data_IF_109954198493
#
_entry.id   IF_109954198493
#
_cell.length_a   1.000
_cell.length_b   1.000
_cell.length_c   1.000
_cell.angle_alpha   90.00
_cell.angle_beta   90.00
_cell.angle_gamma   90.00
#
_symmetry.space_group_name_H-M   'P 1'
#
loop_
_entity.id
_entity.type
_entity.pdbx_description
1 polymer ?
#
# COMPACT_ATOMS: atom_id res chain seq x y z
N UNK A 1 11.64 -11.89 -4.79
CA UNK A 1 11.19 -10.41 -5.65
C UNK A 1 12.82 -9.68 -5.04
N UNK A 2 13.31 -9.00 -6.39
CA UNK A 2 14.12 -8.54 -6.37
C UNK A 2 13.85 -7.12 -5.52
N UNK A 3 15.02 -6.56 -5.25
CA UNK A 3 15.24 -5.37 -4.55
C UNK A 3 15.06 -4.29 -5.03
N UNK A 4 15.57 -4.43 -6.51
CA UNK A 4 14.66 -3.29 -7.02
C UNK A 4 13.58 -3.14 -7.98
N UNK A 5 12.99 -4.05 -7.58
CA UNK A 5 11.37 -3.98 -7.88
C UNK A 5 10.71 -2.82 -6.85
N UNK A 6 9.81 -2.03 -7.85
CA UNK A 6 8.85 -1.34 -7.05
C UNK A 6 8.25 -1.85 -6.00
N UNK A 7 8.22 -1.49 -4.90
CA UNK A 7 7.08 -1.90 -4.23
C UNK A 7 5.56 -0.86 -4.09
N UNK A 8 4.31 -1.41 -4.52
CA UNK A 8 2.94 -0.72 -4.11
C UNK A 8 2.44 -0.71 -2.49
N UNK A 9 2.59 -0.12 -1.63
CA UNK A 9 2.08 0.04 -0.64
C UNK A 9 0.64 0.35 -0.31
N UNK A 10 -0.26 -0.37 0.10
CA UNK A 10 -1.91 0.02 0.34
C UNK A 10 -1.72 1.49 1.54
N UNK A 11 -2.83 1.16 1.64
CA UNK A 11 -3.27 2.25 3.16
C UNK A 11 -2.96 1.31 4.87
N UNK A 12 -3.33 0.41 4.62
CA UNK A 12 -2.99 -0.93 6.00
C UNK A 12 -1.62 -0.81 6.11
N UNK A 13 -0.60 -0.91 5.29
CA UNK A 13 0.83 -1.31 5.45
C UNK A 13 1.37 0.12 6.23
N UNK A 14 0.96 1.18 5.45
CA UNK A 14 1.22 2.80 6.31
C UNK A 14 1.17 2.90 7.32
N UNK A 15 -0.39 2.72 7.87
CA UNK A 15 -1.16 2.58 9.30
C UNK A 15 -0.87 1.82 10.44
N UNK A 16 -0.05 -0.13 9.52
CA UNK A 16 0.58 -0.67 10.38
C UNK A 16 1.63 -0.34 10.76
N UNK A 17 2.79 0.37 9.75
CA UNK A 17 3.96 1.00 10.37
C UNK A 17 4.28 1.13 12.02
N UNK A 18 3.11 2.37 12.23
CA UNK A 18 2.48 3.19 13.05
C UNK A 18 1.84 2.75 14.34
N UNK A 19 0.95 1.90 14.20
CA UNK A 19 0.45 0.73 15.25
C UNK A 19 1.25 0.01 16.03
N UNK A 20 1.28 0.25 17.17
CA UNK A 20 1.97 -0.47 17.96
C UNK A 20 1.70 -2.50 17.92
N UNK A 21 0.39 -2.06 17.94
CA UNK A 21 -0.59 -3.78 18.04
C UNK A 21 -1.24 -4.19 17.02
N UNK A 22 -0.15 -3.49 15.78
CA UNK A 22 -0.53 -4.39 14.28
C UNK A 22 0.15 -5.02 14.84
N UNK A 23 0.32 -6.82 14.10
CA UNK A 23 0.56 -7.66 14.01
C UNK A 23 2.13 -7.54 12.73
N UNK A 24 1.48 -6.92 11.57
CA UNK A 24 2.58 -6.18 10.52
C UNK A 24 3.48 -5.03 10.76
N UNK A 25 3.29 -4.54 11.85
CA UNK A 25 3.91 -3.53 12.18
C UNK A 25 5.56 -3.39 11.98
N UNK A 26 6.69 -4.20 12.64
CA UNK A 26 8.15 -4.40 12.38
C UNK A 26 8.09 -4.63 10.72
N UNK A 27 7.28 -5.30 10.66
CA UNK A 27 7.73 -5.71 8.67
C UNK A 27 7.61 -4.13 8.00
N UNK A 28 6.20 -4.15 8.01
CA UNK A 28 5.78 -2.47 7.65
C UNK A 28 6.62 -1.82 8.18
N UNK A 29 6.88 -1.58 9.25
CA UNK A 29 7.98 -0.09 9.61
C UNK A 29 9.33 -0.68 8.89
N UNK A 30 9.84 -1.70 8.79
CA UNK A 30 10.97 -1.97 7.82
C UNK A 30 11.06 -1.64 6.37
N UNK A 31 9.94 -1.85 5.86
CA UNK A 31 9.74 -1.73 4.86
C UNK A 31 9.66 0.17 4.64
N UNK A 32 8.87 0.67 5.19
CA UNK A 32 8.51 2.27 4.98
C UNK A 32 9.90 3.01 5.03
N UNK A 33 10.75 2.20 6.02
CA UNK A 33 11.81 3.03 6.56
C UNK A 33 13.36 2.43 5.11
N UNK A 34 13.19 1.50 4.60
CA UNK A 34 14.63 1.03 3.85
C UNK A 34 14.21 1.78 2.73
N UNK A 35 15.44 2.74 2.99
CA UNK A 35 15.58 3.87 1.43
C UNK A 35 16.14 3.39 0.23
N UNK A 36 16.89 1.84 0.73
CA UNK A 36 17.17 1.42 -0.77
C UNK A 36 16.26 0.31 -1.62
N UNK A 37 14.75 0.97 -0.90
CA UNK A 37 13.65 0.17 -1.44
C UNK A 37 13.18 1.33 -2.72
N UNK A 38 12.42 1.08 -3.66
CA UNK A 38 11.26 2.05 -4.09
C UNK A 38 10.09 1.53 -4.12
N UNK A 39 9.52 2.88 -3.13
CA UNK A 39 8.10 2.39 -2.84
C UNK A 39 7.19 3.35 -3.66
N UNK A 40 6.68 2.95 -4.05
CA UNK A 40 5.27 3.65 -4.94
C UNK A 40 3.89 3.64 -3.77
N UNK A 41 3.17 5.07 -4.27
CA UNK A 41 1.62 5.17 -3.69
C UNK A 41 0.95 5.98 -4.53
N UNK A 42 -0.62 5.42 -4.35
CA UNK A 42 -1.82 5.81 -5.07
C UNK A 42 -2.03 7.27 -4.49
N UNK A 43 -2.79 7.84 -5.29
CA UNK A 43 -3.33 9.37 -4.20
C UNK A 43 -4.33 8.80 -3.19
N UNK A 44 -5.18 8.33 -3.93
CA UNK A 44 -6.42 7.21 -2.94
C UNK A 44 -5.68 6.98 -1.24
N UNK A 45 -4.56 6.80 -1.30
CA UNK A 45 -3.70 6.42 0.14
C UNK A 45 -3.73 7.79 0.64
N UNK A 46 -3.70 8.85 0.63
CA UNK A 46 -3.87 10.22 1.18
C UNK A 46 -5.26 9.75 2.28
N UNK A 47 -6.17 9.61 1.18
CA UNK A 47 -7.60 9.74 1.71
C UNK A 47 -8.36 8.65 2.72
N UNK A 48 -7.13 7.85 2.44
CA UNK A 48 -7.57 6.74 3.61
C UNK A 48 -6.98 6.30 4.53
N UNK A 49 -5.91 7.22 4.65
CA UNK A 49 -4.80 7.07 5.51
C UNK A 49 -5.68 8.17 6.73
N UNK A 50 -6.17 9.04 5.88
CA UNK A 50 -6.72 10.67 6.36
C UNK A 50 -8.04 10.24 7.23
N UNK A 51 -8.76 9.00 6.65
CA UNK A 51 -9.81 8.45 7.05
C UNK A 51 -9.84 7.76 8.49
N UNK A 52 -8.90 6.90 8.39
CA UNK A 52 -9.23 6.34 9.44
C UNK A 52 -8.32 6.63 10.61
N UNK A 53 -6.78 6.92 10.30
CA UNK A 53 -6.52 7.79 11.39
C UNK A 53 -6.76 9.05 12.16
N UNK A 54 -7.45 9.93 10.82
CA UNK A 54 -7.78 10.73 11.45
C UNK A 54 -9.12 10.74 12.22
N UNK A 55 -10.08 10.34 11.01
CA UNK A 55 -11.85 10.96 11.24
C UNK A 55 -12.21 9.76 11.84
N UNK A 56 -11.40 8.02 12.10
CA UNK A 56 -11.86 7.58 12.53
C UNK A 56 -11.27 7.00 14.19
N UNK A 57 -10.13 6.99 14.22
CA UNK A 57 -9.25 7.09 15.35
C UNK A 57 -9.22 8.32 16.12
N UNK A 58 -9.60 9.51 15.61
CA UNK A 58 -9.27 10.52 16.56
C UNK A 58 -7.73 11.07 16.28
N UNK A 59 -6.90 10.37 15.25
CA UNK A 59 -5.54 10.56 15.34
C UNK A 59 -5.42 11.71 14.37
N UNK A 60 -5.63 12.88 14.32
CA UNK A 60 -5.36 13.71 13.13
C UNK A 60 -3.99 14.58 13.42
N UNK A 61 -2.82 14.74 14.27
CA UNK A 61 -1.89 14.49 14.39
C UNK A 61 -0.94 13.40 13.74
N UNK A 62 -1.40 12.47 14.22
CA UNK A 62 0.16 11.29 13.65
C UNK A 62 -0.74 11.18 12.58
N UNK A 63 -1.85 11.35 11.78
CA UNK A 63 -1.84 11.19 10.57
C UNK A 63 -1.72 12.33 9.76
N UNK A 64 -1.34 13.53 10.14
CA UNK A 64 -0.58 14.56 9.51
C UNK A 64 0.97 14.01 9.54
N UNK A 65 1.57 13.00 10.05
CA UNK A 65 3.02 12.72 10.18
C UNK A 65 3.01 12.09 9.32
N UNK A 66 2.34 11.19 9.45
CA UNK A 66 2.42 9.96 8.62
C UNK A 66 2.12 10.41 7.13
N UNK A 67 0.67 11.08 6.56
CA UNK A 67 1.30 11.96 5.11
C UNK A 67 2.17 12.37 4.84
N UNK A 68 2.99 13.02 5.69
CA UNK A 68 4.26 14.14 5.39
C UNK A 68 5.44 13.27 5.30
N UNK A 69 5.43 11.91 6.41
CA UNK A 69 6.35 11.24 5.81
C UNK A 69 6.63 10.54 4.75
N UNK A 70 5.50 10.08 4.74
CA UNK A 70 4.86 9.22 3.10
C UNK A 70 5.38 10.02 1.85
N UNK A 71 5.00 11.59 2.15
CA UNK A 71 5.07 12.19 0.77
C UNK A 71 6.59 12.51 0.73
N UNK A 72 7.50 12.41 1.66
CA UNK A 72 9.27 13.13 1.72
C UNK A 72 9.41 10.92 0.93
N UNK A 73 8.89 10.07 1.51
CA UNK A 73 9.49 9.04 1.51
C UNK A 73 9.00 8.15 -0.42
N UNK A 74 8.00 8.62 -0.81
CA UNK A 74 7.91 8.23 -1.98
C UNK A 74 8.27 9.66 -3.15
N UNK A 75 8.53 10.37 -2.80
CA UNK A 75 8.78 11.53 -3.70
C UNK A 75 7.76 11.60 -4.65
N UNK A 76 8.20 11.70 -6.22
CA UNK A 76 7.28 11.68 -7.20
C UNK A 76 6.71 10.52 -7.81
N UNK A 77 6.89 9.53 -6.58
CA UNK A 77 6.31 8.03 -7.25
C UNK A 77 4.83 8.00 -6.40
N UNK A 78 3.96 9.29 -6.96
CA UNK A 78 2.76 9.38 -6.66
C UNK A 78 1.70 8.72 -7.88
N UNK A 79 0.99 7.83 -7.53
CA UNK A 79 0.10 7.96 -8.92
C UNK A 79 -1.05 8.43 -8.71
N UNK A 80 -1.56 9.05 -9.76
CA UNK A 80 -2.93 9.45 -9.57
C UNK A 80 -4.01 8.53 -10.29
N UNK A 81 -5.15 9.15 -9.90
CA UNK A 81 -6.25 8.10 -10.63
C UNK A 81 -6.67 8.82 -11.59
N UNK A 82 -7.40 8.06 -13.11
CA UNK A 82 -8.06 8.56 -13.82
C UNK A 82 -9.26 7.45 -14.15
N UNK A 83 -10.32 8.11 -15.14
CA UNK A 83 -11.42 7.44 -15.47
C UNK A 83 -10.67 6.15 -16.15
N UNK A 84 -10.38 5.48 -16.63
CA UNK A 84 -9.42 4.70 -17.46
C UNK A 84 -9.16 3.82 -16.33
N UNK A 85 -8.01 4.22 -15.76
CA UNK A 85 -7.52 3.70 -14.87
C UNK A 85 -8.62 2.97 -13.90
N UNK A 86 -9.98 4.00 -13.58
CA UNK A 86 -10.92 3.01 -12.95
C UNK A 86 -11.65 2.22 -12.91
N UNK A 87 -11.60 1.93 -14.69
CA UNK A 87 -12.69 0.98 -15.20
C UNK A 87 -11.65 -0.12 -15.22
N UNK A 88 -10.40 -0.07 -15.09
CA UNK A 88 -9.40 -1.47 -15.15
C UNK A 88 -10.09 -1.51 -13.45
N UNK A 89 -9.84 -1.01 -12.66
CA UNK A 89 -10.42 -1.36 -11.49
C UNK A 89 -11.28 -2.11 -11.07
N UNK A 90 -12.44 -1.35 -11.83
CA UNK A 90 -13.92 -1.83 -11.84
C UNK A 90 -14.01 -3.06 -12.23
N UNK A 91 -13.19 -3.37 -13.25
CA UNK A 91 -13.16 -4.94 -13.84
C UNK A 91 -12.44 -6.34 -13.13
N UNK A 92 -11.73 -5.92 -12.15
CA UNK A 92 -10.58 -6.50 -11.67
C UNK A 92 -11.46 -6.77 -10.30
N UNK A 93 -12.25 -5.79 -9.74
CA UNK A 93 -13.49 -5.53 -8.19
C UNK A 93 -14.23 -7.05 -8.59
N UNK A 94 -14.58 -6.67 -9.85
CA UNK A 94 -16.41 -7.26 -10.22
C UNK A 94 -15.32 -9.17 -10.64
N UNK A 95 -14.32 -9.52 -10.96
CA UNK A 95 -13.44 -10.59 -10.87
C UNK A 95 -13.23 -11.59 -9.83
N UNK A 96 -12.52 -10.79 -8.88
CA UNK A 96 -12.23 -11.20 -7.76
C UNK A 96 -12.82 -10.90 -6.17
N UNK A 97 -14.35 -10.18 -6.61
CA UNK A 97 -14.78 -9.28 -5.04
C UNK A 97 -14.53 -8.96 -4.10
N UNK A 98 -13.70 -7.76 -4.75
CA UNK A 98 -12.65 -6.88 -3.85
C UNK A 98 -13.86 -5.36 -4.02
N UNK A 99 -13.07 -4.68 -3.19
CA UNK A 99 -14.21 -3.15 -3.24
C UNK A 99 -13.17 -2.43 -4.03
N UNK A 100 -13.26 -0.94 -4.57
CA UNK A 100 -12.94 -0.77 -5.74
C UNK A 100 -11.85 0.18 -5.24
N UNK A 101 -11.86 0.40 -4.18
CA UNK A 101 -10.55 0.77 -3.07
C UNK A 101 -9.27 -0.12 -3.69
N UNK A 102 -9.28 -1.78 -3.00
CA UNK A 102 -8.83 -2.70 -3.04
C UNK A 102 -8.22 -2.95 -4.47
N UNK A 103 -9.29 -3.08 -5.30
CA UNK A 103 -9.00 -3.00 -6.79
C UNK A 103 -8.04 -2.25 -7.45
N UNK A 104 -8.62 -0.85 -6.57
CA UNK A 104 -7.20 0.26 -7.58
C UNK A 104 -6.18 -0.27 -6.94
N UNK A 105 -5.52 -0.68 -6.17
CA UNK A 105 -3.99 -0.76 -5.94
C UNK A 105 -3.66 -2.13 -6.65
N UNK A 106 -4.74 -3.09 -7.41
CA UNK A 106 -4.21 -4.58 -8.20
C UNK A 106 -3.99 -3.97 -9.25
N UNK A 107 -4.76 -3.06 -9.80
CA UNK A 107 -4.72 -2.20 -10.83
C UNK A 107 -3.47 -1.77 -11.22
N UNK A 108 -3.05 -0.61 -10.43
CA UNK A 108 -1.93 -0.33 -10.09
C UNK A 108 -1.13 -0.74 -10.39
N UNK A 109 -0.94 -2.02 -9.66
CA UNK A 109 0.40 -2.89 -9.52
C UNK A 109 0.72 -3.78 -10.61
N UNK A 110 -0.54 -4.24 -11.67
CA UNK A 110 -0.58 -4.71 -12.72
C UNK A 110 0.05 -4.34 -14.07
N UNK A 111 -0.53 -2.43 -14.03
CA UNK A 111 -0.54 -1.89 -14.94
C UNK A 111 1.04 -1.23 -14.95
N UNK A 112 1.75 -1.28 -14.41
CA UNK A 112 3.09 -0.44 -13.58
C UNK A 112 4.20 -2.03 -13.53
N UNK A 113 3.70 -2.97 -13.30
CA UNK A 113 4.81 -4.08 -13.20
C UNK A 113 5.18 -3.82 -11.59
N UNK A 114 4.54 -3.34 -10.99
CA UNK A 114 4.91 -3.43 -9.22
C UNK A 114 4.16 -4.63 -8.25
N UNK A 115 5.20 -4.75 -7.66
CA UNK A 115 4.28 -5.86 -6.39
C UNK A 115 3.75 -4.86 -5.33
N UNK A 116 2.41 -5.38 -5.02
CA UNK A 116 1.69 -4.79 -3.87
C UNK A 116 2.16 -5.20 -3.14
N UNK A 117 2.30 -4.76 -1.69
CA UNK A 117 2.44 -5.10 -0.43
C UNK A 117 0.82 -4.99 -0.12
N UNK A 118 0.27 -5.93 0.93
CA UNK A 118 -1.11 -5.55 1.72
C UNK A 118 -0.84 -6.35 2.89
N UNK A 119 -1.82 -5.92 3.85
CA UNK A 119 -2.17 -6.61 5.13
C UNK A 119 -3.07 -7.05 5.05
N UNK A 120 -4.53 -6.68 4.22
CA UNK A 120 -5.16 -7.94 4.14
C UNK A 120 -4.92 -9.02 3.87
N UNK A 121 -4.81 -10.03 4.50
CA UNK A 121 -4.64 -11.58 4.18
C UNK A 121 -5.49 -12.23 3.65
N UNK A 122 -7.18 -11.46 3.84
CA UNK A 122 -8.24 -12.66 3.68
C UNK A 122 -8.35 -11.95 2.37
N UNK A 123 -8.63 -10.89 1.58
CA UNK A 123 -8.90 -10.38 0.37
C UNK A 123 -7.90 -10.19 -1.03
N UNK A 124 -6.75 -9.84 -0.39
CA UNK A 124 -5.57 -9.82 -1.09
C UNK A 124 -4.46 -10.94 -1.16
N UNK A 125 -4.09 -10.61 0.10
CA UNK A 125 -2.61 -11.90 -0.41
C UNK A 125 -2.90 -13.32 -0.19
N UNK A 126 -4.13 -13.64 0.08
CA UNK A 126 -4.88 -15.27 0.07
C UNK A 126 -5.01 -15.39 -1.27
N UNK A 127 -5.46 -14.32 -1.89
CA UNK A 127 -5.91 -15.00 -3.94
C UNK A 127 -4.64 -14.59 -4.61
N UNK A 128 -3.33 -14.62 -3.93
CA UNK A 128 -2.50 -14.49 -4.77
C UNK A 128 -2.63 -12.44 -5.58
N UNK A 129 -2.85 -11.96 -4.76
CA UNK A 129 -2.82 -10.54 -5.55
C UNK A 129 -1.81 -9.55 -4.70
N UNK A 130 -1.49 -10.04 -3.99
CA UNK A 130 -0.46 -9.05 -3.17
C UNK A 130 -0.25 -9.86 -2.43
N UNK A 131 1.28 -9.14 -1.79
CA UNK A 131 1.84 -10.20 -0.76
C UNK A 131 2.16 -9.56 0.59
N UNK A 132 1.88 -10.10 1.93
CA UNK A 132 2.50 -9.40 3.57
C UNK A 132 3.49 -8.72 3.39
N UNK A 133 3.26 -7.93 4.10
CA UNK A 133 4.69 -7.01 4.52
C UNK A 133 5.93 -7.72 4.80
N UNK A 134 5.79 -9.31 6.00
CA UNK A 134 6.92 -9.89 6.30
C UNK A 134 7.63 -10.54 4.75
N UNK A 135 6.72 -10.91 3.67
CA UNK A 135 6.91 -11.60 2.82
C UNK A 135 7.77 -10.47 2.06
N UNK A 136 7.12 -9.22 2.02
CA UNK A 136 7.61 -8.25 0.85
C UNK A 136 9.56 -7.44 1.63
N UNK A 137 9.57 -7.69 3.10
CA UNK A 137 10.73 -7.26 3.43
C UNK A 137 11.73 -8.42 3.71
N UNK A 138 11.67 -9.26 3.40
CA UNK A 138 12.88 -10.67 3.22
C UNK A 138 13.63 -9.76 1.46
N UNK A 139 15.03 -9.98 1.89
CA UNK A 139 15.90 -9.54 0.94
C UNK A 139 15.59 -10.98 0.03
N UNK A 140 15.86 -10.41 -1.84
CA UNK A 140 15.88 -11.52 -2.16
C UNK A 140 17.59 -12.23 -2.42
N UNK A 141 17.14 -13.47 -2.09
CA UNK A 141 18.47 -14.01 -2.39
C UNK A 141 19.17 -14.72 -3.69
N UNK A 142 18.71 -14.31 -4.77
CA UNK A 142 19.16 -14.31 -5.75
C UNK A 142 19.03 -13.13 -7.07
#
# INVERSE_FOLDING_TARGET
MNRTDRLLLDAGVWIAARDPEDRFRVAARSIALDTSRNVAVLDLTFYEVANVMGARKGQATEARHLLRFREKRCGELVVAQSPDFLESALEIAAEHGLTAYDASYVAAARRFGWTLVSCDVADLVSKGLAVAPDAADYPSTG
#
